data_IF_216113428244
#
_entry.id   IF_216113428244
#
_cell.length_a   1.000
_cell.length_b   1.000
_cell.length_c   1.000
_cell.angle_alpha   90.00
_cell.angle_beta   90.00
_cell.angle_gamma   90.00
#
_symmetry.space_group_name_H-M   'P 1'
#
loop_
_entity.id
_entity.type
_entity.pdbx_description
1 polymer ?
#
# COMPACT_ATOMS: atom_id res chain seq x y z
N UNK A 1 -0.55 16.89 9.00
CA UNK A 1 -0.46 16.56 10.50
C UNK A 1 0.90 17.29 11.11
N UNK A 2 0.45 17.69 11.97
CA UNK A 2 1.80 18.22 13.07
C UNK A 2 3.00 17.83 12.84
N UNK A 3 3.96 18.03 13.22
CA UNK A 3 4.94 17.20 14.35
C UNK A 3 5.38 16.69 15.40
N UNK A 4 3.96 17.76 16.40
CA UNK A 4 3.89 17.56 17.38
C UNK A 4 3.06 16.48 17.59
N UNK A 5 2.05 15.87 16.32
CA UNK A 5 1.21 14.62 16.71
C UNK A 5 2.03 13.94 16.40
N UNK A 6 3.06 13.58 15.33
CA UNK A 6 3.74 12.42 15.20
C UNK A 6 4.73 12.20 16.17
N UNK A 7 5.39 12.99 16.70
CA UNK A 7 5.77 12.45 18.45
C UNK A 7 5.43 12.10 19.06
N UNK A 8 3.90 12.63 19.53
CA UNK A 8 3.33 12.04 21.07
C UNK A 8 2.75 10.62 20.46
N UNK A 9 2.15 10.72 19.25
CA UNK A 9 1.66 9.25 18.58
C UNK A 9 3.18 8.12 18.51
N UNK A 10 3.95 8.40 18.70
CA UNK A 10 5.80 7.86 18.83
C UNK A 10 5.89 7.60 19.96
N UNK A 11 5.70 8.63 21.08
CA UNK A 11 5.96 8.68 22.35
C UNK A 11 5.06 7.93 22.89
N UNK A 12 3.69 7.40 22.52
CA UNK A 12 2.33 6.71 23.09
C UNK A 12 2.75 5.47 22.82
N UNK A 13 3.55 5.12 21.96
CA UNK A 13 4.15 3.49 21.40
C UNK A 13 4.85 3.27 22.46
N UNK A 14 5.92 3.86 22.49
CA UNK A 14 7.62 3.46 23.03
C UNK A 14 6.94 3.17 24.84
N UNK A 15 5.67 3.89 25.28
CA UNK A 15 5.38 3.70 26.84
C UNK A 15 4.21 2.02 26.25
N UNK A 16 4.21 1.48 25.40
CA UNK A 16 3.32 0.61 25.35
C UNK A 16 1.48 0.71 25.49
N UNK A 17 1.43 1.48 25.72
CA UNK A 17 -0.16 2.44 25.57
C UNK A 17 -0.95 2.14 24.50
N UNK A 18 -0.28 1.69 22.88
CA UNK A 18 -0.77 1.40 22.00
C UNK A 18 -1.01 0.16 21.81
N UNK A 19 -0.27 -0.41 22.34
CA UNK A 19 -0.39 -1.87 22.29
C UNK A 19 -1.53 -2.74 23.51
N UNK A 20 -1.73 -1.43 24.54
CA UNK A 20 -3.09 -1.68 25.43
C UNK A 20 -4.38 -1.51 24.88
N UNK A 21 -4.64 -0.36 24.17
CA UNK A 21 -5.23 0.64 23.17
C UNK A 21 -6.01 -0.57 22.38
N UNK A 22 -4.82 -1.17 21.37
CA UNK A 22 -5.10 -2.25 20.22
C UNK A 22 -5.76 -3.86 21.15
N UNK A 23 -5.35 -3.99 22.19
CA UNK A 23 -6.15 -5.13 23.21
C UNK A 23 -7.66 -4.84 23.27
N UNK A 24 -7.78 -3.49 23.48
CA UNK A 24 -9.31 -3.19 23.51
C UNK A 24 -10.21 -2.51 22.44
N UNK A 25 -9.81 -2.04 21.47
CA UNK A 25 -10.47 -1.67 20.24
C UNK A 25 -10.26 -3.19 19.34
N UNK A 26 -12.20 -3.48 18.85
CA UNK A 26 -12.24 -3.90 18.42
C UNK A 26 -11.31 -4.32 16.85
N UNK A 27 -10.90 -4.88 16.31
CA UNK A 27 -10.12 -5.11 14.90
C UNK A 27 -11.15 -4.56 13.68
N UNK A 28 -12.51 -4.92 13.92
CA UNK A 28 -13.05 -4.33 12.56
C UNK A 28 -13.28 -2.98 12.26
N UNK A 29 -13.51 -2.23 13.21
CA UNK A 29 -13.77 -0.56 13.28
C UNK A 29 -12.55 0.31 12.34
N UNK A 30 -10.96 -0.02 12.17
CA UNK A 30 -10.25 0.77 11.44
C UNK A 30 -10.04 0.20 9.82
N UNK A 31 -10.27 -1.41 9.81
CA UNK A 31 -10.19 -1.69 8.62
C UNK A 31 -11.17 -1.49 7.98
N UNK A 32 -12.42 -1.52 7.99
CA UNK A 32 -14.07 -1.08 7.58
C UNK A 32 -14.13 0.26 7.54
N UNK A 33 -13.24 1.22 7.94
CA UNK A 33 -13.48 2.40 7.76
C UNK A 33 -12.48 3.20 6.24
N UNK A 34 -11.91 2.23 6.73
CA UNK A 34 -10.55 2.40 5.31
C UNK A 34 -11.33 1.66 4.21
N UNK A 35 -11.55 0.38 4.23
CA UNK A 35 -12.28 -0.29 3.00
C UNK A 35 -13.16 0.49 2.23
N UNK A 36 -14.44 0.81 3.46
CA UNK A 36 -15.61 1.84 3.06
C UNK A 36 -15.29 2.96 2.22
N UNK A 37 -13.81 3.53 3.27
CA UNK A 37 -13.65 4.80 2.02
C UNK A 37 -13.30 4.52 0.60
N UNK A 38 -12.62 3.24 0.32
CA UNK A 38 -12.12 2.97 -0.89
C UNK A 38 -13.28 2.49 -1.85
N UNK A 39 -14.13 1.59 -1.32
CA UNK A 39 -15.57 1.01 -1.88
C UNK A 39 -16.42 2.40 -2.21
N UNK A 40 -16.49 3.51 -1.84
CA UNK A 40 -17.33 4.34 -2.07
C UNK A 40 -16.24 5.48 -3.29
N UNK A 41 -15.42 5.29 -3.31
CA UNK A 41 -15.03 5.78 -4.65
C UNK A 41 -14.61 4.98 -6.25
N UNK A 42 -14.54 3.76 -5.69
CA UNK A 42 -14.74 2.89 -6.91
C UNK A 42 -15.77 2.73 -7.37
N UNK A 43 -15.77 2.91 -8.81
CA UNK A 43 -16.70 2.88 -9.60
C UNK A 43 -16.50 1.42 -10.83
N UNK A 44 -17.88 1.64 -11.28
CA UNK A 44 -17.74 0.79 -12.19
C UNK A 44 -17.10 1.19 -13.50
N UNK A 45 -16.46 -0.01 -14.23
CA UNK A 45 -14.95 0.12 -15.46
C UNK A 45 -13.77 0.69 -14.93
N UNK A 46 -13.88 1.15 -13.72
CA UNK A 46 -12.63 1.46 -12.86
C UNK A 46 -11.47 0.85 -12.89
N UNK A 47 -10.22 1.20 -13.53
CA UNK A 47 -9.24 0.16 -13.04
C UNK A 47 -8.62 0.67 -11.72
N UNK A 48 -8.32 -0.25 -10.57
CA UNK A 48 -7.76 -0.21 -9.41
C UNK A 48 -6.54 -1.22 -9.40
N UNK A 49 -5.07 0.00 -9.01
CA UNK A 49 -3.85 -1.23 -8.26
C UNK A 49 -4.14 -1.63 -6.83
N UNK A 50 -4.28 -2.74 -6.07
CA UNK A 50 -3.82 -3.08 -5.06
C UNK A 50 -2.37 -3.80 -4.94
N UNK A 51 -1.67 -2.62 -4.04
CA UNK A 51 -0.11 -2.98 -3.77
C UNK A 51 -0.23 -3.13 -2.41
N UNK A 52 0.87 -4.39 -2.50
CA UNK A 52 0.56 -5.52 -1.13
C UNK A 52 -0.24 -6.02 -1.24
N UNK A 53 -0.85 -6.59 -2.03
CA UNK A 53 -1.80 -7.68 -2.27
C UNK A 53 -2.08 -8.48 -1.63
N UNK A 54 -1.13 -8.80 -0.80
CA UNK A 54 -0.99 -10.25 -0.10
C UNK A 54 -1.84 -11.38 -0.61
N UNK A 55 -2.50 -12.03 0.21
CA UNK A 55 -3.40 -13.13 0.14
C UNK A 55 -4.75 -12.74 -1.00
N UNK A 56 -4.90 -11.66 -1.48
CA UNK A 56 -6.02 -10.95 -1.83
C UNK A 56 -6.98 -11.36 -1.56
N UNK A 57 -7.38 -10.43 0.21
CA UNK A 57 -8.61 -10.21 0.54
C UNK A 57 -8.94 -9.15 0.35
N UNK A 58 -8.67 -8.04 0.06
CA UNK A 58 -8.75 -6.56 -0.48
C UNK A 58 -8.77 -6.81 -1.77
N UNK A 59 -7.95 -7.45 -2.60
CA UNK A 59 -8.10 -7.77 -4.32
C UNK A 59 -9.68 -8.58 -4.52
N UNK A 60 -9.84 -8.99 -3.47
CA UNK A 60 -11.50 -9.91 -4.23
C UNK A 60 -12.59 -8.98 -3.85
N UNK A 61 -12.48 -8.14 -2.96
CA UNK A 61 -13.43 -7.41 -2.55
C UNK A 61 -13.88 -6.04 -3.92
N UNK A 62 -12.62 -5.98 -4.13
CA UNK A 62 -12.42 -4.94 -5.59
C UNK A 62 -13.05 -5.36 -6.81
N UNK A 63 -12.29 -6.93 -6.88
CA UNK A 63 -12.77 -7.34 -8.02
C UNK A 63 -14.63 -7.38 -8.04
N UNK A 64 -14.88 -8.00 -7.11
CA UNK A 64 -16.28 -8.05 -7.20
C UNK A 64 -17.17 -6.64 -7.25
N UNK A 65 -16.46 -5.49 -6.51
CA UNK A 65 -17.24 -4.10 -7.24
C UNK A 65 -16.89 -3.59 -8.06
N UNK A 66 -15.81 -3.78 -8.70
CA UNK A 66 -15.54 -3.11 -9.91
C UNK A 66 -16.52 -4.00 -11.33
N UNK A 67 -16.50 -5.36 -11.21
CA UNK A 67 -17.35 -6.29 -11.78
C UNK A 67 -16.37 -6.36 -13.28
N UNK A 68 -17.28 -7.25 -13.89
CA UNK A 68 -16.54 -7.32 -15.48
C UNK A 68 -16.33 -6.01 -16.29
N UNK A 69 -16.39 -5.15 -16.37
CA UNK A 69 -16.32 -3.58 -16.83
C UNK A 69 -15.12 -3.00 -16.47
N UNK A 70 -14.81 -2.96 -15.02
CA UNK A 70 -13.68 -2.92 -14.82
C UNK A 70 -12.42 -3.84 -14.55
N UNK A 71 -11.28 -3.25 -13.70
CA UNK A 71 -10.26 -4.08 -13.46
C UNK A 71 -9.17 -3.66 -12.29
N UNK A 72 -8.84 -5.07 -11.96
CA UNK A 72 -7.67 -5.00 -10.70
C UNK A 72 -6.66 -5.43 -11.13
N UNK A 73 -5.48 -4.69 -10.73
CA UNK A 73 -3.98 -5.61 -10.75
C UNK A 73 -3.84 -5.08 -9.68
N UNK A 74 -3.23 -6.26 -8.84
CA UNK A 74 -2.74 -6.75 -7.76
C UNK A 74 -1.25 -7.29 -7.98
N UNK A 75 -0.59 -6.60 -6.99
CA UNK A 75 0.90 -6.96 -7.15
C UNK A 75 1.38 -6.96 -5.59
N UNK A 76 1.79 -8.26 -5.59
CA UNK A 76 2.26 -9.30 -4.26
C UNK A 76 3.83 -9.99 -4.67
N UNK A 77 5.16 -9.09 -4.23
CA UNK A 77 6.29 -9.90 -4.78
C UNK A 77 6.50 -11.20 -4.15
N UNK A 78 5.92 -11.72 -2.63
CA UNK A 78 6.27 -12.95 -2.22
C UNK A 78 5.48 -13.88 -2.57
N UNK A 79 6.51 -14.89 -3.12
CA UNK A 79 6.24 -16.65 -3.95
C UNK A 79 5.02 -17.04 -3.26
N UNK A 80 4.51 -17.41 -2.12
CA UNK A 80 3.80 -17.96 -1.63
C UNK A 80 2.64 -17.29 -1.13
N UNK A 81 2.47 -15.92 -0.99
CA UNK A 81 1.30 -15.12 -1.17
C UNK A 81 0.61 -14.31 -2.11
N UNK A 82 1.42 -14.54 -2.93
CA UNK A 82 1.57 -14.54 -4.59
C UNK A 82 0.45 -15.61 -5.22
N UNK A 83 0.95 -16.93 -5.14
CA UNK A 83 -0.13 -18.14 -5.24
C UNK A 83 -1.11 -18.18 -4.54
N UNK A 84 -1.20 -17.99 -3.79
CA UNK A 84 -2.46 -17.89 -2.54
C UNK A 84 -3.27 -16.58 -3.45
N UNK A 85 -3.34 -15.88 -3.56
CA UNK A 85 -3.74 -14.27 -4.13
C UNK A 85 -3.76 -14.80 -5.85
N UNK A 86 -3.35 -15.66 -6.34
CA UNK A 86 -4.05 -16.45 -7.67
C UNK A 86 -4.82 -17.32 -7.44
N UNK A 87 -4.75 -18.08 -6.27
CA UNK A 87 -5.62 -18.78 -6.68
C UNK A 87 -7.33 -18.31 -5.73
N UNK A 88 -7.42 -17.24 -5.09
CA UNK A 88 -8.10 -16.87 -4.41
C UNK A 88 -8.84 -15.60 -5.61
N UNK A 89 -8.19 -15.57 -6.38
CA UNK A 89 -8.86 -14.58 -7.82
C UNK A 89 -8.74 -15.00 -8.79
N UNK A 90 -9.08 -16.24 -8.93
CA UNK A 90 -9.15 -17.54 -10.07
C UNK A 90 -10.61 -17.29 -11.45
N UNK A 91 -11.72 -16.90 -9.93
CA UNK A 91 -12.87 -16.76 -10.60
C UNK A 91 -13.01 -15.21 -11.12
N UNK A 92 -12.22 -14.33 -11.15
CA UNK A 92 -12.47 -13.15 -11.51
C UNK A 92 -11.41 -12.41 -12.99
N UNK A 93 -11.31 -13.16 -13.82
CA UNK A 93 -11.12 -12.74 -15.36
C UNK A 93 -10.61 -11.13 -15.43
N UNK A 94 -10.88 -10.57 -15.03
CA UNK A 94 -10.56 -8.61 -14.82
C UNK A 94 -9.70 -8.54 -14.03
N UNK A 95 -8.85 -9.51 -12.88
CA UNK A 95 -8.07 -9.21 -12.21
C UNK A 95 -7.02 -9.61 -12.64
N UNK A 96 -5.84 -9.22 -13.10
CA UNK A 96 -4.34 -9.23 -13.29
C UNK A 96 -3.74 -8.94 -11.87
N UNK A 97 -2.51 -10.44 -11.33
CA UNK A 97 -1.88 -10.39 -10.16
C UNK A 97 -0.42 -10.48 -11.25
N UNK A 98 0.38 -9.63 -10.75
CA UNK A 98 1.53 -8.87 -10.98
C UNK A 98 2.88 -10.20 -9.53
N UNK A 99 3.76 -10.38 -9.64
CA UNK A 99 4.85 -11.78 -8.74
C UNK A 99 6.03 -9.96 -9.08
N UNK A 100 5.30 -8.60 -8.52
CA UNK A 100 6.35 -7.89 -8.02
C UNK A 100 6.05 -6.59 -6.86
N UNK A 101 7.54 -6.25 -6.61
CA UNK A 101 7.34 -5.31 -5.67
C UNK A 101 7.23 -4.08 -6.17
N UNK A 102 6.62 -2.86 -6.10
CA UNK A 102 6.42 -1.49 -6.60
C UNK A 102 7.45 -0.97 -5.47
N UNK A 103 8.67 0.13 -5.84
CA UNK A 103 9.45 1.19 -5.56
C UNK A 103 9.98 1.96 -6.19
N UNK A 104 10.93 2.33 -6.14
CA UNK A 104 11.24 3.65 -6.69
C UNK A 104 12.61 3.46 -7.60
N UNK A 105 12.73 2.38 -7.89
CA UNK A 105 13.66 1.58 -8.78
C UNK A 105 13.12 0.86 -9.50
N UNK A 106 13.87 0.44 -10.69
CA UNK A 106 13.51 -0.53 -11.57
C UNK A 106 14.96 -1.74 -11.56
N UNK A 107 14.59 -3.47 -11.26
CA UNK A 107 15.44 -3.95 -11.12
C UNK A 107 15.07 -5.28 -9.98
N UNK A 108 15.91 -6.07 -9.32
CA UNK A 108 15.64 -6.75 -8.77
C UNK A 108 16.42 -6.46 -7.41
N UNK A 109 15.99 -7.42 -6.23
CA UNK A 109 16.12 -6.76 -4.37
C UNK A 109 15.53 -8.03 -3.80
N UNK A 110 16.89 -8.12 -2.65
CA UNK A 110 16.19 -9.27 -1.96
C UNK A 110 15.33 -9.30 -0.73
N UNK A 111 14.51 -9.76 -0.78
CA UNK A 111 13.38 -10.06 0.54
C UNK A 111 13.47 -10.73 1.54
N UNK A 112 13.31 -10.68 2.56
CA UNK A 112 13.39 -11.94 4.29
C UNK A 112 12.26 -12.11 4.24
N UNK A 113 11.93 -13.13 4.55
CA UNK A 113 10.45 -13.61 4.81
C UNK A 113 11.06 -13.65 6.61
N UNK A 114 10.49 -13.07 7.30
CA UNK A 114 10.53 -13.70 8.82
C UNK A 114 9.54 -14.48 8.98
N UNK A 115 9.88 -14.74 10.56
CA UNK A 115 9.11 -16.44 11.21
C UNK A 115 7.68 -16.01 11.57
N UNK A 116 7.37 -14.98 11.30
CA UNK A 116 5.51 -14.78 10.82
C UNK A 116 5.41 -14.27 9.86
N UNK A 117 3.95 -14.89 9.14
CA UNK A 117 3.70 -14.51 8.37
C UNK A 117 3.26 -12.99 7.56
N UNK A 118 3.45 -11.99 8.80
CA UNK A 118 3.02 -10.93 8.60
C UNK A 118 4.35 -9.83 7.93
N UNK A 119 5.06 -10.20 7.42
CA UNK A 119 6.49 -9.20 7.30
C UNK A 119 7.49 -10.02 6.44
N UNK A 120 7.37 -9.83 5.23
CA UNK A 120 7.87 -9.25 3.67
C UNK A 120 9.11 -7.95 3.80
N UNK A 121 9.93 -7.88 4.28
CA UNK A 121 10.82 -6.48 4.10
C UNK A 121 11.75 -6.75 3.17
N UNK A 122 12.14 -6.24 2.32
CA UNK A 122 13.18 -5.51 1.24
C UNK A 122 14.39 -5.94 2.08
N UNK A 123 15.51 -6.01 1.68
CA UNK A 123 17.11 -6.56 2.66
C UNK A 123 18.04 -5.23 2.91
N UNK A 124 17.85 -4.29 1.77
CA UNK A 124 18.16 -3.18 2.07
C UNK A 124 18.24 -2.31 3.70
N UNK A 125 17.64 -2.99 4.86
CA UNK A 125 17.80 -2.23 5.92
C UNK A 125 17.70 -3.56 6.86
N UNK A 126 17.56 -5.15 6.66
CA UNK A 126 17.15 -5.99 7.97
C UNK A 126 18.71 -6.77 8.02
N UNK A 127 19.42 -6.13 8.95
CA UNK A 127 20.60 -7.36 9.57
C UNK A 127 20.21 -8.75 9.46
N UNK A 128 20.93 -9.29 9.62
CA UNK A 128 21.13 -10.69 9.39
C UNK A 128 19.72 -11.70 10.51
N UNK A 129 18.21 -11.43 10.03
CA UNK A 129 17.58 -12.50 11.13
C UNK A 129 17.89 -13.80 11.06
N UNK A 130 17.95 -14.33 12.24
CA UNK A 130 19.02 -15.74 12.16
C UNK A 130 17.31 -16.56 11.99
N UNK A 131 17.62 -17.13 11.16
CA UNK A 131 16.82 -17.73 10.15
C UNK A 131 15.31 -17.48 9.54
N UNK A 132 15.40 -16.58 8.96
CA UNK A 132 15.18 -16.15 7.95
C UNK A 132 15.34 -16.20 6.35
N UNK A 133 14.01 -16.90 5.87
CA UNK A 133 14.17 -17.24 4.26
C UNK A 133 14.31 -16.18 3.45
N UNK A 134 15.85 -15.98 2.99
CA UNK A 134 15.82 -14.83 1.41
C UNK A 134 15.38 -15.34 0.59
N UNK A 135 14.68 -14.34 -0.40
CA UNK A 135 14.44 -15.03 -1.95
C UNK A 135 14.07 -13.43 -2.57
N UNK A 136 14.54 -13.61 -3.80
CA UNK A 136 15.09 -12.72 -4.65
C UNK A 136 13.54 -12.28 -5.16
N UNK A 137 13.19 -11.23 -5.42
CA UNK A 137 11.91 -10.22 -6.68
C UNK A 137 12.36 -9.20 -7.29
N UNK A 138 11.50 -9.03 -8.55
CA UNK A 138 12.07 -8.13 -9.21
C UNK A 138 10.93 -6.67 -8.72
N UNK A 139 11.52 -6.00 -9.11
CA UNK A 139 11.20 -4.61 -8.49
C UNK A 139 11.00 -3.49 -9.83
N UNK A 140 9.97 -3.10 -9.23
CA UNK A 140 9.59 -2.00 -10.91
C UNK A 140 9.05 -0.98 -10.34
N UNK A 141 9.47 0.32 -10.73
CA UNK A 141 8.53 1.55 -10.40
C UNK A 141 6.74 1.60 -11.33
N UNK A 142 6.43 2.26 -10.30
CA UNK A 142 4.74 2.47 -10.75
C UNK A 142 4.99 3.05 -12.26
N UNK A 143 5.70 4.22 -12.36
CA UNK A 143 5.48 4.63 -13.55
C UNK A 143 5.78 4.14 -15.19
N UNK A 144 7.46 2.87 -14.64
CA UNK A 144 7.29 2.21 -15.75
C UNK A 144 6.45 0.81 -15.71
N UNK A 145 6.14 0.37 -14.98
CA UNK A 145 4.82 -0.42 -15.19
C UNK A 145 3.50 0.24 -15.82
N UNK A 146 3.30 1.46 -16.07
CA UNK A 146 2.03 1.96 -16.63
C UNK A 146 3.07 2.16 -18.01
N UNK A 147 4.10 2.51 -18.42
CA UNK A 147 4.53 2.37 -19.46
C UNK A 147 4.91 1.40 -20.09
N UNK A 148 4.85 0.46 -19.64
CA UNK A 148 4.55 -1.32 -20.06
C UNK A 148 3.38 -1.97 -20.29
N UNK A 149 2.61 -1.72 -19.31
CA UNK A 149 1.09 -1.85 -19.41
C UNK A 149 -0.09 -1.25 -20.07
N UNK A 150 0.49 -0.22 -20.45
CA UNK A 150 -0.41 1.10 -20.77
C UNK A 150 -1.71 1.17 -20.27
N UNK A 151 -1.18 0.85 -18.50
CA UNK A 151 -2.21 1.38 -17.99
C UNK A 151 -2.57 1.92 -16.56
N UNK A 152 -3.47 3.24 -16.74
CA UNK A 152 -3.59 3.98 -15.55
C UNK A 152 -4.24 4.12 -14.96
N UNK A 153 -3.97 3.21 -13.81
CA UNK A 153 -5.15 3.41 -12.64
C UNK A 153 -5.91 4.93 -11.92
N UNK A 154 -7.29 4.27 -12.03
CA UNK A 154 -8.30 5.65 -11.66
C UNK A 154 -8.16 5.52 -10.48
N UNK A 155 -7.58 4.11 -9.49
CA UNK A 155 -7.31 4.35 -7.71
C UNK A 155 -6.68 3.25 -7.59
N UNK A 156 -5.54 3.51 -6.37
CA UNK A 156 -4.65 3.00 -5.98
C UNK A 156 -4.69 2.39 -4.68
N UNK A 157 -4.54 1.94 -4.11
CA UNK A 157 -4.17 0.93 -2.67
C UNK A 157 -2.62 0.95 -2.36
N UNK A 158 -2.07 1.22 -1.41
CA UNK A 158 -0.93 1.41 -0.95
C UNK A 158 -0.83 0.66 0.24
N UNK A 159 -0.53 -0.57 0.56
CA UNK A 159 -0.41 -1.29 2.32
C UNK A 159 1.19 -1.79 1.90
N UNK A 160 2.30 -1.63 2.17
CA UNK A 160 3.44 -2.39 1.62
C UNK A 160 4.41 -2.39 2.98
N UNK A 161 4.09 -2.55 4.13
CA UNK A 161 5.02 -2.99 5.31
C UNK A 161 6.07 -1.96 5.30
N UNK A 162 6.05 -0.79 5.56
CA UNK A 162 6.93 0.35 5.89
C UNK A 162 7.83 0.87 4.79
N UNK A 163 7.06 0.36 3.40
CA UNK A 163 8.01 1.18 2.07
C UNK A 163 7.16 1.94 1.47
N UNK A 164 6.36 2.26 1.80
CA UNK A 164 4.90 3.45 1.36
C UNK A 164 5.76 4.96 1.05
N UNK A 165 6.60 5.48 1.43
CA UNK A 165 7.39 6.64 0.69
C UNK A 165 8.45 5.96 -0.80
N UNK A 166 8.94 5.09 -0.56
CA UNK A 166 9.39 4.39 -1.80
C UNK A 166 8.50 4.06 -2.77
N UNK A 167 7.17 3.75 -2.70
CA UNK A 167 6.56 3.38 -3.66
C UNK A 167 5.76 4.66 -4.42
N UNK A 168 5.58 5.79 -3.79
CA UNK A 168 5.25 6.71 -4.07
C UNK A 168 5.82 7.78 -4.82
N UNK A 169 7.58 7.58 -4.49
CA UNK A 169 8.34 8.11 -5.30
C UNK A 169 9.05 7.20 -6.45
N UNK A 170 8.36 6.10 -6.97
CA UNK A 170 8.39 5.63 -7.77
C UNK A 170 7.30 5.72 -9.10
N UNK A 171 6.05 6.42 -8.19
CA UNK A 171 5.02 6.96 -9.15
C UNK A 171 4.91 8.20 -9.42
N UNK A 172 6.17 9.35 -9.40
CA UNK A 172 5.67 10.48 -10.00
C UNK A 172 4.87 10.86 -10.44
N UNK A 173 5.19 10.23 -11.94
CA UNK A 173 4.34 11.10 -13.33
C UNK A 173 2.91 10.22 -12.94
N UNK A 174 2.64 9.03 -12.32
CA UNK A 174 1.27 8.66 -11.88
C UNK A 174 0.52 9.14 -11.23
N UNK A 175 1.38 9.94 -9.88
CA UNK A 175 0.23 10.59 -9.20
C UNK A 175 0.11 12.40 -9.78
N UNK A 176 0.39 12.32 -10.92
CA UNK A 176 0.65 13.45 -11.43
C UNK A 176 -1.19 13.57 -12.92
N UNK A 177 -0.65 12.31 -13.26
CA UNK A 177 -1.89 11.54 -14.26
C UNK A 177 -3.46 12.28 -13.56
N UNK A 178 -3.52 12.65 -14.52
CA UNK A 178 -5.51 13.83 -14.67
C UNK A 178 -6.52 11.81 -14.10
N UNK A 179 -5.89 11.25 -14.49
CA UNK A 179 -7.56 9.77 -14.43
C UNK A 179 -7.01 9.22 -13.03
N UNK A 180 -5.85 9.47 -12.73
CA UNK A 180 -5.70 8.76 -11.12
C UNK A 180 -6.52 9.92 -9.93
N UNK A 181 -7.91 9.47 -9.65
CA UNK A 181 -8.70 10.17 -8.24
C UNK A 181 -7.89 9.90 -7.37
N UNK A 182 -7.76 8.96 -6.70
CA UNK A 182 -7.75 8.83 -5.41
C UNK A 182 -6.19 7.90 -5.15
N UNK A 183 -5.36 7.98 -3.77
CA UNK A 183 -4.63 7.12 -3.43
C UNK A 183 -4.84 6.64 -2.34
N UNK A 184 -5.54 5.50 -1.40
CA UNK A 184 -5.44 4.99 -0.39
C UNK A 184 -3.98 4.27 0.74
N UNK A 185 -4.04 4.76 1.59
CA UNK A 185 -2.58 4.16 1.58
C UNK A 185 -2.58 4.03 3.23
N UNK A 186 -2.16 2.80 3.67
CA UNK A 186 -1.48 2.51 5.40
C UNK A 186 -0.36 2.55 5.28
N UNK A 187 -0.08 3.29 6.38
CA UNK A 187 1.15 3.96 6.98
C UNK A 187 1.62 3.17 8.64
N UNK A 188 3.04 2.56 8.40
CA UNK A 188 2.99 1.53 9.62
C UNK A 188 4.53 2.44 9.64
N UNK A 189 3.84 3.35 10.70
CA UNK A 189 4.52 3.98 11.88
C UNK A 189 5.90 3.34 12.11
N UNK A 190 5.40 1.95 13.65
CA UNK A 190 6.54 1.33 13.79
C UNK A 190 7.75 1.18 13.21
N UNK A 191 7.40 0.48 11.44
CA UNK A 191 7.98 0.07 10.70
C UNK A 191 9.24 0.91 10.44
N UNK A 192 8.58 1.89 9.88
CA UNK A 192 9.02 3.30 9.42
C UNK A 192 10.00 3.97 10.28
N UNK A 193 9.70 4.21 11.19
CA UNK A 193 10.76 4.14 12.99
C UNK A 193 11.81 3.29 13.23
N UNK A 194 11.74 1.87 13.24
CA UNK A 194 12.59 1.05 13.07
C UNK A 194 13.63 1.09 11.82
N UNK A 195 13.04 1.64 10.49
CA UNK A 195 13.87 1.83 9.54
C UNK A 195 14.76 3.36 9.34
N UNK A 196 14.82 4.06 10.89
CA UNK A 196 15.16 5.39 11.03
C UNK A 196 14.19 6.44 9.95
N UNK A 197 13.16 6.31 10.00
CA UNK A 197 12.50 7.00 8.84
C UNK A 197 11.19 7.96 9.19
N UNK A 198 11.33 8.06 10.57
CA UNK A 198 9.78 8.43 11.64
C UNK A 198 9.25 9.63 10.86
N UNK A 199 9.95 10.53 9.95
CA UNK A 199 9.37 11.28 9.17
C UNK A 199 9.10 11.36 7.69
N UNK A 200 8.78 10.19 7.73
CA UNK A 200 8.19 9.53 6.15
C UNK A 200 6.80 9.87 5.78
N UNK A 201 5.41 9.78 7.08
CA UNK A 201 4.65 10.03 7.03
C UNK A 201 4.25 11.36 6.33
N UNK A 202 5.32 12.70 6.89
CA UNK A 202 5.32 13.82 6.44
C UNK A 202 5.56 14.38 4.89
N UNK A 203 6.58 13.42 4.60
CA UNK A 203 7.08 13.24 2.90
C UNK A 203 5.92 13.00 2.12
N UNK A 204 5.12 12.03 2.58
CA UNK A 204 4.08 11.48 1.77
C UNK A 204 2.69 12.25 1.68
N UNK A 205 2.68 12.87 2.92
CA UNK A 205 1.86 13.64 2.63
C UNK A 205 2.25 14.72 1.85
N UNK A 206 3.57 15.54 1.81
CA UNK A 206 3.78 16.53 1.27
C UNK A 206 4.03 16.18 -0.49
N UNK A 207 4.41 14.79 -0.90
CA UNK A 207 4.72 14.50 -1.78
C UNK A 207 2.77 14.65 -2.24
N UNK A 208 1.96 13.84 -1.78
CA UNK A 208 0.41 13.85 -2.63
C UNK A 208 0.02 14.87 -2.81
N UNK A 209 0.46 15.79 -1.47
CA UNK A 209 -0.19 17.68 -2.50
C UNK A 209 0.62 18.05 -3.44
N UNK A 210 1.73 18.00 -3.48
CA UNK A 210 2.42 18.68 -4.64
C UNK A 210 2.29 18.07 -5.96
N UNK A 211 1.38 16.63 -5.72
CA UNK A 211 0.46 15.98 -7.10
C UNK A 211 -0.37 16.49 -7.06
N UNK A 212 -0.98 17.28 -6.43
CA UNK A 212 -3.04 17.89 -6.49
C UNK A 212 -4.08 17.04 -5.77
N UNK A 213 -3.45 16.25 -5.16
CA UNK A 213 -4.14 15.07 -4.11
C UNK A 213 -4.66 16.15 -2.45
N UNK A 214 -5.83 15.65 -2.00
CA UNK A 214 -5.82 16.37 -0.63
C UNK A 214 -6.00 15.08 -0.16
N UNK A 215 -4.75 14.79 1.12
CA UNK A 215 -5.06 13.53 2.18
C UNK A 215 -5.35 14.09 2.97
N UNK A 216 -6.88 12.75 3.67
CA UNK A 216 -6.43 12.78 4.82
C UNK A 216 -6.37 11.70 5.87
N UNK A 217 -6.41 11.60 6.49
CA UNK A 217 -6.52 10.64 7.83
C UNK A 217 -7.53 10.60 8.14
N UNK A 218 -8.01 9.14 7.85
CA UNK A 218 -8.94 8.54 8.23
C UNK A 218 -9.49 7.75 9.58
N UNK A 219 -8.43 8.02 9.94
CA UNK A 219 -8.31 6.86 11.22
C UNK A 219 -6.02 7.17 11.55
N UNK A 220 -5.73 6.37 12.60
CA UNK A 220 -4.67 6.39 12.92
C UNK A 220 -3.48 5.76 12.02
N UNK A 221 -3.73 5.09 11.08
CA UNK A 221 -2.80 4.71 10.16
C UNK A 221 -3.10 4.78 8.77
N UNK A 222 -4.13 5.13 8.30
CA UNK A 222 -4.94 5.15 6.88
C UNK A 222 -5.00 6.63 6.54
N UNK A 223 -4.59 7.09 5.19
CA UNK A 223 -4.79 8.09 5.02
C UNK A 223 -5.55 7.82 3.19
N UNK A 224 -6.67 8.76 3.40
CA UNK A 224 -7.40 9.07 1.99
C UNK A 224 -6.62 9.92 1.34
N UNK A 225 -5.90 10.17 0.34
CA UNK A 225 -5.89 11.37 -0.35
C UNK A 225 -6.62 11.27 -1.86
N UNK A 226 -7.45 12.42 -2.46
CA UNK A 226 -8.18 12.40 -3.26
C UNK A 226 -7.90 13.80 -4.43
N UNK A 227 -8.12 13.88 -5.33
CA UNK A 227 -8.43 14.57 -6.68
C UNK A 227 -9.40 15.52 -6.03
N UNK A 228 -9.37 17.10 -5.94
CA UNK A 228 -10.26 17.89 -6.14
C UNK A 228 -11.22 17.62 -7.98
N UNK A 229 -12.56 17.30 -7.08
CA UNK A 229 -13.85 17.53 -8.29
C UNK A 229 -13.68 18.99 -9.31
N UNK A 230 -13.19 18.85 -10.26
CA UNK A 230 -13.78 20.82 -10.39
C UNK A 230 -14.73 20.43 -11.06
N UNK A 231 -15.61 21.22 -10.44
CA UNK A 231 -16.76 21.67 -10.83
C UNK A 231 -17.12 22.08 -11.97
#
# INVERSE_FOLDING_TARGET
MNKLTIKARSMARSIGLTRLYYRFVPRGGYEEKFQNAIMAELQPGDLLWDIGANVGLYTRIFAEKAGGTGRVYAFEPVPTLYAELCRRTSEFPWVQNEQIALSDFDGSSRMLKGKTDRLGHLETYAGEADGAVSFDVRVMRADSYVESSKATPNLVKIDVEGFEEEVLAGMTRLLAAPELRAVFLEVHFAILESRGRSEAPIRIEKLLRSNGLIPRWVDSSHIVAKRPTIP
#
